data_IF_401658095055
#
_entry.id   IF_401658095055
#
_cell.length_a   1.000
_cell.length_b   1.000
_cell.length_c   1.000
_cell.angle_alpha   90.00
_cell.angle_beta   90.00
_cell.angle_gamma   90.00
#
_symmetry.space_group_name_H-M   'P 1'
#
loop_
_entity.id
_entity.type
_entity.pdbx_description
1 polymer ?
#
# COMPACT_ATOMS: atom_id res chain seq x y z
N UNK A 1 20.98 0.14 -33.40
CA UNK A 1 20.18 1.34 -32.39
C UNK A 1 19.91 0.40 -31.43
N UNK A 2 19.71 0.29 -30.77
CA UNK A 2 18.81 -0.91 -29.71
C UNK A 2 17.10 0.09 -29.22
N UNK A 3 16.54 0.47 -30.16
CA UNK A 3 15.26 1.13 -29.11
C UNK A 3 14.36 -0.37 -28.26
N UNK A 4 14.61 -0.05 -27.26
CA UNK A 4 14.17 -0.87 -26.14
C UNK A 4 12.68 -0.51 -26.48
N UNK A 5 11.09 -1.19 -26.58
CA UNK A 5 10.35 -1.28 -26.65
C UNK A 5 9.99 -0.89 -25.29
N UNK A 6 9.24 0.29 -25.19
CA UNK A 6 8.61 0.67 -24.24
C UNK A 6 7.23 0.34 -24.01
N UNK A 7 7.42 -1.78 -23.58
CA UNK A 7 6.05 -1.89 -23.45
C UNK A 7 4.65 -1.47 -22.99
N UNK A 8 3.70 -0.68 -24.29
CA UNK A 8 2.47 0.11 -24.04
C UNK A 8 1.47 -1.09 -23.77
N UNK A 9 2.09 -1.47 -21.73
CA UNK A 9 0.74 -2.04 -21.16
C UNK A 9 -0.34 -0.76 -21.20
N UNK A 10 -1.69 -1.00 -21.80
CA UNK A 10 -2.57 -0.79 -22.14
C UNK A 10 -3.36 -0.02 -20.77
N UNK A 11 -3.08 1.03 -20.67
CA UNK A 11 -3.90 1.60 -19.19
C UNK A 11 -5.73 1.15 -19.63
N UNK A 12 -6.20 0.40 -19.11
CA UNK A 12 -6.96 -0.36 -19.09
C UNK A 12 -7.80 0.75 -18.55
N UNK A 13 -8.72 1.29 -19.46
CA UNK A 13 -9.84 2.47 -18.75
C UNK A 13 -11.06 1.77 -18.02
N UNK A 14 -10.57 1.86 -17.20
CA UNK A 14 -11.60 1.51 -15.83
C UNK A 14 -11.17 3.37 -15.18
N UNK A 15 -11.86 4.15 -15.82
CA UNK A 15 -11.85 5.19 -14.77
C UNK A 15 -13.25 4.98 -13.89
N UNK A 16 -12.96 4.45 -12.72
CA UNK A 16 -14.35 4.41 -11.48
C UNK A 16 -15.03 5.53 -11.78
N UNK A 17 -15.73 5.58 -12.10
CA UNK A 17 -16.86 6.75 -12.39
C UNK A 17 -17.01 7.71 -11.32
N UNK A 18 -17.05 6.92 -9.84
CA UNK A 18 -17.31 7.27 -8.30
C UNK A 18 -16.01 7.50 -7.84
N UNK A 19 -14.77 7.44 -8.24
CA UNK A 19 -13.58 7.88 -7.21
C UNK A 19 -13.70 7.23 -5.88
N UNK A 20 -14.31 6.26 -6.15
CA UNK A 20 -14.32 4.88 -5.03
C UNK A 20 -13.26 4.14 -4.55
N UNK A 21 -12.39 3.15 -5.70
CA UNK A 21 -12.04 2.82 -5.69
C UNK A 21 -10.03 2.52 -4.79
N UNK A 22 -10.56 1.78 -3.40
CA UNK A 22 -10.18 1.50 -2.70
C UNK A 22 -9.74 -0.01 -2.82
N UNK A 23 -8.31 -0.21 -3.35
CA UNK A 23 -7.68 -1.62 -2.97
C UNK A 23 -6.90 -1.93 -1.79
N UNK A 24 -6.79 -2.99 -1.34
CA UNK A 24 -5.54 -3.37 -0.73
C UNK A 24 -4.84 -4.43 -1.64
N UNK A 25 -3.31 -4.00 -2.17
CA UNK A 25 -2.47 -4.45 -2.67
C UNK A 25 -1.31 -5.43 -2.10
N UNK A 26 -1.24 -6.47 -2.25
CA UNK A 26 -0.07 -7.26 -1.53
C UNK A 26 0.56 -8.11 -2.36
N UNK A 27 1.96 -8.57 -2.09
CA UNK A 27 2.93 -9.39 -2.60
C UNK A 27 3.67 -9.93 -1.25
N UNK A 28 4.29 -11.42 -1.59
CA UNK A 28 4.77 -12.09 -0.80
C UNK A 28 5.89 -11.10 -0.35
N UNK A 29 6.08 -10.62 1.22
CA UNK A 29 7.25 -9.98 1.35
C UNK A 29 8.34 -10.99 1.14
N UNK A 30 9.81 -10.22 0.95
CA UNK A 30 10.69 -11.01 1.12
C UNK A 30 11.81 -11.41 2.28
N UNK A 31 10.87 -10.82 3.33
CA UNK A 31 10.89 -10.54 4.69
C UNK A 31 10.82 -12.54 5.33
N UNK A 32 11.21 -12.78 6.19
CA UNK A 32 11.23 -14.03 6.75
C UNK A 32 10.77 -15.14 5.52
N UNK A 33 11.44 -15.21 4.61
CA UNK A 33 11.19 -16.17 3.41
C UNK A 33 10.17 -16.14 2.45
N UNK A 34 9.83 -15.17 2.29
CA UNK A 34 8.04 -15.31 1.77
C UNK A 34 7.22 -15.75 2.63
N UNK A 35 6.95 -15.72 3.98
CA UNK A 35 5.97 -16.24 4.64
C UNK A 35 5.05 -15.00 5.28
N UNK A 36 5.38 -13.44 5.04
CA UNK A 36 4.48 -12.57 5.48
C UNK A 36 4.27 -11.90 4.22
N UNK A 37 2.50 -11.37 3.95
CA UNK A 37 2.49 -10.44 2.84
C UNK A 37 2.61 -9.28 3.46
N UNK A 38 3.51 -8.40 2.35
CA UNK A 38 3.82 -7.25 2.63
C UNK A 38 2.65 -6.73 1.51
N UNK A 39 1.84 -5.97 2.22
CA UNK A 39 0.24 -5.11 2.15
C UNK A 39 0.51 -3.50 1.94
N UNK A 40 -0.37 -2.58 1.39
CA UNK A 40 -0.68 -1.56 0.70
C UNK A 40 -1.68 -1.46 -0.13
N UNK A 41 -2.21 0.13 0.31
CA UNK A 41 -3.07 0.61 -0.02
C UNK A 41 -3.02 1.34 -1.80
N UNK A 42 -3.75 0.87 -2.47
CA UNK A 42 -4.09 1.72 -3.77
C UNK A 42 -5.77 2.47 -3.94
N UNK A 43 -5.76 3.49 -4.07
CA UNK A 43 -7.08 4.09 -4.56
C UNK A 43 -6.47 4.73 -5.80
N UNK A 44 -7.58 5.77 -6.19
CA UNK A 44 -7.47 6.25 -8.10
C UNK A 44 -6.20 7.39 -7.68
N UNK A 45 -5.83 7.75 -7.35
CA UNK A 45 -5.31 8.97 -6.64
C UNK A 45 -3.67 8.63 -5.73
N UNK A 46 -4.06 7.52 -4.94
CA UNK A 46 -2.22 7.20 -4.25
C UNK A 46 -2.11 5.87 -4.16
N UNK A 47 -1.11 5.49 -4.05
CA UNK A 47 -0.81 4.05 -3.49
C UNK A 47 0.88 4.08 -2.40
N UNK A 48 0.02 3.41 -1.30
CA UNK A 48 0.98 3.82 -0.15
C UNK A 48 0.59 2.69 0.56
N UNK A 49 1.87 2.70 1.90
CA UNK A 49 1.35 1.85 2.51
C UNK A 49 2.86 1.97 3.40
N UNK A 50 2.81 0.88 4.77
CA UNK A 50 3.82 1.13 5.71
C UNK A 50 5.40 0.20 4.82
N UNK A 51 6.35 1.43 5.29
CA UNK A 51 7.44 1.03 5.29
C UNK A 51 8.53 1.69 6.15
N UNK A 52 9.94 1.24 6.05
CA UNK A 52 10.82 1.86 6.41
C UNK A 52 11.43 3.07 6.03
N UNK A 53 10.72 3.64 4.46
CA UNK A 53 11.26 4.82 4.38
C UNK A 53 10.15 5.56 3.54
N UNK A 54 9.77 6.83 3.55
CA UNK A 54 8.92 7.60 2.82
C UNK A 54 9.26 7.76 1.60
N UNK A 55 10.26 7.24 0.73
CA UNK A 55 10.14 7.30 -0.50
C UNK A 55 10.23 5.74 -0.83
N UNK A 56 9.71 5.64 -2.53
CA UNK A 56 9.34 4.48 -2.96
C UNK A 56 10.46 3.49 -2.35
N UNK A 57 10.08 3.08 -1.76
CA UNK A 57 11.37 1.31 -1.82
C UNK A 57 10.77 0.33 -1.64
N UNK A 58 10.75 -0.80 -1.85
CA UNK A 58 10.90 -2.19 -1.67
C UNK A 58 10.67 -2.85 -0.78
N UNK A 59 9.60 -3.20 -0.22
CA UNK A 59 9.68 -3.67 1.49
C UNK A 59 10.56 -5.17 1.29
N UNK A 60 11.54 -5.30 2.14
CA UNK A 60 12.08 -6.77 2.18
C UNK A 60 13.47 -6.39 1.69
N UNK A 61 13.80 -5.57 0.95
CA UNK A 61 15.18 -5.43 0.12
C UNK A 61 16.37 -5.09 1.35
N UNK A 62 16.17 -4.44 2.36
CA UNK A 62 17.55 -4.27 3.34
C UNK A 62 17.25 -3.92 4.47
N UNK A 63 15.77 -3.45 5.07
CA UNK A 63 15.35 -3.39 6.68
C UNK A 63 14.29 -3.38 6.85
N UNK A 64 13.18 -3.44 5.85
CA UNK A 64 11.72 -3.81 6.32
C UNK A 64 11.63 -5.11 6.78
N UNK A 65 11.14 -4.87 8.15
CA UNK A 65 10.58 -6.25 8.46
C UNK A 65 11.35 -6.95 9.38
N UNK A 66 12.51 -6.07 9.90
CA UNK A 66 13.57 -6.09 11.32
C UNK A 66 12.36 -5.52 12.43
N UNK A 67 11.96 -6.25 13.43
CA UNK A 67 11.86 -6.05 14.90
C UNK A 67 11.99 -4.33 15.30
N UNK A 68 11.69 -3.45 15.63
CA UNK A 68 11.99 -2.08 16.07
C UNK A 68 12.28 -1.37 15.31
N UNK A 69 12.57 -1.30 13.72
CA UNK A 69 12.90 -0.72 13.12
C UNK A 69 11.96 0.56 12.70
N UNK A 70 12.32 1.73 12.33
CA UNK A 70 11.18 3.05 12.09
C UNK A 70 10.13 2.70 10.79
N UNK A 71 9.33 3.24 10.82
CA UNK A 71 8.33 2.87 9.71
C UNK A 71 7.69 4.05 9.56
N UNK A 72 7.06 4.38 8.23
CA UNK A 72 6.47 5.51 7.91
C UNK A 72 5.68 4.76 6.85
N UNK A 73 4.14 6.05 6.73
CA UNK A 73 3.58 5.97 5.98
C UNK A 73 4.44 6.28 4.14
N UNK A 74 4.64 5.21 3.55
CA UNK A 74 5.77 5.42 2.36
C UNK A 74 4.81 4.95 0.37
N UNK A 75 5.34 5.77 -0.02
CA UNK A 75 4.91 5.73 -1.31
C UNK A 75 5.21 3.91 -2.05
N UNK A 76 4.74 3.41 -3.14
CA UNK A 76 4.23 1.85 -3.06
C UNK A 76 4.45 2.04 -4.47
N UNK A 77 4.75 3.77 -5.20
CA UNK A 77 4.27 3.53 -6.66
C UNK A 77 5.38 2.78 -8.22
N UNK A 78 6.10 2.45 -7.07
CA UNK A 78 7.37 1.45 -7.91
C UNK A 78 7.58 -0.40 -7.21
N UNK A 79 6.27 -0.60 -6.51
CA UNK A 79 6.48 -1.63 -6.36
C UNK A 79 5.17 -2.86 -6.91
N UNK A 80 5.43 -3.87 -7.06
CA UNK A 80 4.62 -4.44 -8.25
C UNK A 80 3.52 -5.49 -7.27
N UNK A 81 2.01 -5.76 -7.12
CA UNK A 81 1.43 -6.34 -6.47
C UNK A 81 1.53 -7.75 -7.03
N UNK A 82 1.10 -8.99 -6.03
CA UNK A 82 0.95 -9.83 -7.28
C UNK A 82 -0.69 -10.22 -6.90
N UNK A 83 -1.21 -9.56 -5.82
CA UNK A 83 -2.75 -9.47 -5.59
C UNK A 83 -3.46 -8.16 -5.01
N UNK A 84 -4.09 -7.89 -5.80
CA UNK A 84 -4.83 -6.79 -4.83
C UNK A 84 -6.72 -6.72 -5.00
N UNK A 85 -6.86 -6.59 -3.90
CA UNK A 85 -8.94 -7.10 -3.46
C UNK A 85 -9.30 -5.79 -3.28
N UNK A 86 -10.45 -5.51 -4.16
CA UNK A 86 -11.03 -4.15 -3.59
C UNK A 86 -11.99 -4.51 -2.61
N UNK A 87 -11.81 -2.84 -2.17
CA UNK A 87 -12.96 -2.77 -0.93
C UNK A 87 -14.15 -1.65 -1.23
N UNK A 88 -15.48 -1.59 -1.95
CA UNK A 88 -15.73 -0.96 -1.92
C UNK A 88 -16.77 -0.20 -0.89
N UNK A 89 -16.59 -0.40 0.41
CA UNK A 89 -17.28 0.18 1.06
C UNK A 89 -16.47 1.05 2.12
N UNK A 90 -15.13 1.02 1.18
CA UNK A 90 -14.07 1.93 1.68
C UNK A 90 -14.25 3.60 1.44
N UNK A 91 -14.40 4.26 1.91
CA UNK A 91 -14.29 6.12 1.70
C UNK A 91 -12.59 6.15 1.12
N UNK A 92 -12.71 6.43 -0.16
CA UNK A 92 -11.49 6.93 -0.79
C UNK A 92 -10.56 8.38 -0.30
N UNK A 93 -11.47 8.90 0.62
CA UNK A 93 -11.32 10.54 0.56
C UNK A 93 -10.67 10.57 1.89
N UNK A 94 -11.36 9.60 3.14
CA UNK A 94 -10.50 9.06 4.39
C UNK A 94 -9.25 8.17 4.69
N UNK A 95 -9.55 7.64 3.18
CA UNK A 95 -8.01 6.38 3.03
C UNK A 95 -6.82 7.24 2.42
N UNK A 96 -7.38 8.27 1.52
CA UNK A 96 -6.36 9.46 1.34
C UNK A 96 -5.70 10.26 2.19
N UNK A 97 -6.50 10.93 2.70
CA UNK A 97 -5.81 11.50 4.16
C UNK A 97 -5.09 10.92 5.26
N UNK A 98 -5.36 9.23 5.31
CA UNK A 98 -4.39 8.04 6.23
C UNK A 98 -2.73 8.13 5.45
N UNK A 99 -3.02 8.32 4.33
CA UNK A 99 -1.80 7.79 3.54
C UNK A 99 -1.52 9.22 2.66
N UNK A 100 -0.88 10.06 3.78
CA UNK A 100 0.23 11.19 4.45
C UNK A 100 1.51 10.30 4.00
N UNK A 101 2.14 10.89 2.85
CA UNK A 101 3.31 10.25 2.53
C UNK A 101 5.03 10.79 3.48
N UNK A 102 5.79 10.12 4.42
CA UNK A 102 6.48 10.47 5.61
C UNK A 102 5.40 10.63 6.70
N UNK A 103 4.37 10.19 7.03
CA UNK A 103 3.86 10.23 8.10
C UNK A 103 4.44 9.07 9.12
N UNK A 104 5.21 9.43 10.31
CA UNK A 104 5.53 8.71 11.65
C UNK A 104 4.54 7.36 11.49
N UNK A 105 4.95 6.28 11.62
CA UNK A 105 4.07 4.69 12.29
C UNK A 105 4.49 4.28 13.21
N UNK A 106 5.82 5.04 13.77
CA UNK A 106 6.49 4.17 15.11
C UNK A 106 7.30 2.84 14.45
N UNK A 107 7.14 2.03 14.99
CA UNK A 107 8.54 1.01 15.30
C UNK A 107 7.66 -0.20 14.80
N UNK A 108 8.43 -0.99 13.60
CA UNK A 108 7.77 -2.45 13.18
C UNK A 108 7.87 -3.32 14.26
N UNK A 109 5.88 -3.60 14.86
CA UNK A 109 5.94 -4.91 15.76
C UNK A 109 5.29 -5.59 15.05
N UNK A 110 4.80 -6.85 15.64
CA UNK A 110 4.11 -7.65 15.25
C UNK A 110 2.53 -7.17 15.48
N UNK A 111 2.45 -6.26 16.42
CA UNK A 111 0.78 -5.53 16.21
C UNK A 111 0.98 -3.96 15.28
N UNK A 112 2.13 -3.81 14.76
CA UNK A 112 2.31 -2.74 14.07
C UNK A 112 3.18 -2.86 12.83
N UNK A 113 2.45 -3.67 11.69
CA UNK A 113 2.85 -3.94 10.64
C UNK A 113 2.54 -3.41 9.48
N UNK A 114 2.92 -3.74 8.44
CA UNK A 114 2.05 -3.54 6.77
C UNK A 114 0.89 -4.04 6.59
N UNK A 115 0.53 -5.19 7.01
CA UNK A 115 -1.53 -5.79 7.29
C UNK A 115 -1.90 -5.26 7.98
N UNK A 116 -1.19 -4.78 9.35
CA UNK A 116 -2.55 -4.27 10.67
C UNK A 116 -2.55 -2.49 9.89
N UNK A 117 -1.55 -2.01 9.50
CA UNK A 117 -1.71 -0.64 9.07
C UNK A 117 -2.91 -0.43 7.75
N UNK A 118 -2.99 -1.37 6.69
CA UNK A 118 -3.36 -1.09 5.78
C UNK A 118 -4.97 -1.52 5.99
N UNK A 119 -5.35 -2.64 6.81
CA UNK A 119 -6.90 -3.24 7.44
C UNK A 119 -7.02 -2.06 8.12
N UNK A 120 -6.29 -1.63 9.01
CA UNK A 120 -6.20 -1.09 10.11
C UNK A 120 -6.70 0.98 9.90
N UNK A 121 -6.43 1.21 8.12
CA UNK A 121 -7.17 2.15 7.62
C UNK A 121 -8.38 1.89 6.78
N UNK A 122 -8.43 1.01 6.19
CA UNK A 122 -9.80 0.34 5.91
C UNK A 122 -11.21 0.22 6.92
N UNK A 123 -10.79 -0.21 7.93
CA UNK A 123 -11.72 -0.55 9.18
C UNK A 123 -11.71 1.67 9.12
N UNK A 124 -11.37 1.83 9.65
CA UNK A 124 -11.38 3.64 9.84
C UNK A 124 -12.27 4.16 9.31
N UNK A 125 -12.08 3.64 7.76
CA UNK A 125 -12.57 4.48 6.49
C UNK A 125 -13.88 3.57 5.73
N UNK A 126 -14.06 2.78 6.90
CA UNK A 126 -15.55 2.20 6.36
C UNK A 126 -16.44 3.13 6.35
N UNK A 127 -17.43 3.35 5.54
CA UNK A 127 -18.74 3.83 4.94
C UNK A 127 -19.37 3.73 6.22
N UNK A 128 -19.55 1.96 7.15
CA UNK A 128 -20.33 1.32 7.78
C UNK A 128 -20.16 1.96 9.06
N UNK A 129 -19.41 2.87 9.44
CA UNK A 129 -19.11 3.73 10.80
C UNK A 129 -19.45 5.40 10.76
N UNK A 130 -19.95 5.29 9.58
CA UNK A 130 -20.97 6.57 9.62
C UNK A 130 -22.21 6.37 9.91
N UNK A 131 -22.80 7.17 11.25
CA UNK A 131 -23.86 7.03 11.75
C UNK A 131 -24.27 8.33 11.51
#
# INVERSE_FOLDING_TARGET
MNFYLYAYAQPGSHTDPTGLRVQVCCRPADIAGGMVDHCWLKTDTKTAGMNESPQCSRAGNDASGYPFTKVYVSDHSCDAATRCDDHPLADEECVNKELEIGKELGRFAPWNNCQTFAYGVLIKCSKKNRK
#
